data_IF_697565688972
#
_entry.id   IF_697565688972
#
_cell.length_a   1.000
_cell.length_b   1.000
_cell.length_c   1.000
_cell.angle_alpha   90.00
_cell.angle_beta   90.00
_cell.angle_gamma   90.00
#
_symmetry.space_group_name_H-M   'P 1'
#
loop_
_entity.id
_entity.type
_entity.pdbx_description
1 polymer ?
#
# COMPACT_ATOMS: atom_id res chain seq x y z
N UNK A 1 5.23 -24.55 -11.65
CA UNK A 1 5.02 -23.47 -10.99
C UNK A 1 4.83 -22.00 -11.76
N UNK A 2 3.84 -21.73 -11.40
CA UNK A 2 3.24 -20.23 -12.27
C UNK A 2 4.37 -19.23 -11.98
N UNK A 3 4.96 -18.40 -12.86
CA UNK A 3 6.03 -17.25 -11.86
C UNK A 3 5.45 -15.66 -12.61
N UNK A 4 5.47 -14.66 -11.91
CA UNK A 4 5.05 -13.07 -12.43
C UNK A 4 6.35 -12.43 -12.30
N UNK A 5 7.62 -12.39 -13.01
CA UNK A 5 8.51 -11.86 -12.76
C UNK A 5 9.56 -11.29 -13.73
N UNK A 6 9.33 -9.75 -13.64
CA UNK A 6 8.57 -9.10 -12.72
C UNK A 6 6.92 -8.48 -13.29
N UNK A 7 5.94 -8.26 -12.63
CA UNK A 7 4.76 -8.69 -12.54
C UNK A 7 4.64 -7.35 -13.86
N UNK A 8 4.36 -7.75 -14.89
CA UNK A 8 3.91 -6.57 -16.06
C UNK A 8 2.54 -7.03 -16.78
N UNK A 9 1.84 -6.56 -17.84
CA UNK A 9 0.74 -6.70 -18.47
C UNK A 9 -0.95 -6.30 -17.92
N UNK A 10 -1.84 -6.87 -18.99
CA UNK A 10 -2.78 -6.40 -18.76
C UNK A 10 -3.96 -7.62 -17.07
N UNK A 11 -4.37 -6.45 -16.50
CA UNK A 11 -4.94 -6.64 -15.19
C UNK A 11 -5.82 -8.70 -15.60
N UNK A 12 -6.70 -8.46 -16.40
CA UNK A 12 -7.57 -9.61 -16.78
C UNK A 12 -6.48 -11.13 -16.97
N UNK A 13 -4.96 -10.67 -17.57
CA UNK A 13 -4.22 -11.89 -17.68
C UNK A 13 -3.67 -11.52 -16.25
N UNK A 14 -3.50 -10.48 -15.34
CA UNK A 14 -2.77 -10.95 -14.09
C UNK A 14 -3.56 -11.91 -13.45
N UNK A 15 -5.21 -11.03 -13.12
CA UNK A 15 -5.86 -12.21 -12.56
C UNK A 15 -6.03 -13.83 -12.53
N UNK A 16 -6.01 -14.07 -14.00
CA UNK A 16 -6.10 -15.92 -14.00
C UNK A 16 -4.67 -16.52 -13.77
N UNK A 17 -3.45 -15.91 -14.12
CA UNK A 17 -2.03 -16.61 -13.56
C UNK A 17 -1.55 -16.20 -11.76
N UNK A 18 -2.74 -15.11 -11.03
CA UNK A 18 -2.52 -15.13 -10.09
C UNK A 18 -3.27 -15.90 -9.28
N UNK A 19 -4.56 -16.23 -9.97
CA UNK A 19 -5.51 -17.27 -9.11
C UNK A 19 -4.47 -18.36 -8.70
N UNK A 20 -4.03 -18.90 -10.33
CA UNK A 20 -2.87 -20.21 -10.23
C UNK A 20 -2.41 -20.24 -9.59
N UNK A 21 -1.28 -19.20 -9.43
CA UNK A 21 -0.03 -19.28 -8.32
C UNK A 21 -0.37 -19.06 -6.73
N UNK A 22 -1.43 -18.47 -6.41
CA UNK A 22 -2.00 -18.68 -5.12
C UNK A 22 -2.68 -19.64 -5.09
N UNK A 23 -2.66 -20.60 -5.74
CA UNK A 23 -3.21 -22.21 -5.46
C UNK A 23 -2.08 -22.89 -5.41
N UNK A 24 -1.00 -22.53 -6.01
CA UNK A 24 0.26 -23.09 -6.16
C UNK A 24 1.77 -22.95 -5.84
N UNK A 25 1.72 -23.48 -4.30
CA UNK A 25 2.92 -23.03 -3.80
C UNK A 25 4.23 -22.72 -3.91
N UNK A 26 5.02 -21.86 -4.35
CA UNK A 26 6.43 -22.10 -4.64
C UNK A 26 7.05 -20.97 -5.48
N UNK A 27 6.20 -20.48 -6.96
CA UNK A 27 6.44 -19.98 -8.05
C UNK A 27 6.78 -18.68 -7.14
N UNK A 28 8.18 -17.66 -8.22
CA UNK A 28 8.56 -16.43 -7.93
C UNK A 28 7.31 -15.69 -8.93
N UNK A 29 7.30 -14.00 -7.30
CA UNK A 29 6.76 -13.34 -7.47
C UNK A 29 7.25 -12.05 -7.82
N UNK A 30 7.72 -10.80 -8.47
CA UNK A 30 8.67 -9.72 -8.40
C UNK A 30 8.28 -8.70 -8.58
N UNK A 31 7.86 -7.37 -7.78
CA UNK A 31 7.89 -6.13 -8.18
C UNK A 31 8.92 -5.19 -8.54
N UNK A 32 9.21 -4.54 -10.06
CA UNK A 32 10.40 -3.64 -9.99
C UNK A 32 9.85 -2.33 -9.44
N UNK A 33 11.12 -1.75 -7.96
CA UNK A 33 10.91 -0.34 -7.84
C UNK A 33 11.63 0.46 -8.52
N UNK A 34 11.01 1.90 -8.79
CA UNK A 34 12.03 3.11 -9.09
C UNK A 34 12.89 3.44 -7.93
N UNK A 35 14.38 2.17 -7.99
CA UNK A 35 14.92 2.93 -6.72
C UNK A 35 16.23 4.23 -7.09
N UNK A 36 15.91 5.07 -5.51
CA UNK A 36 16.23 6.50 -5.93
C UNK A 36 18.00 6.18 -6.76
N UNK A 37 19.00 5.34 -6.42
CA UNK A 37 20.05 5.26 -7.52
C UNK A 37 19.88 5.44 -8.87
N UNK A 38 18.27 4.91 -9.16
CA UNK A 38 18.26 5.49 -11.18
C UNK A 38 18.18 3.76 -11.52
N UNK A 39 18.89 2.71 -10.94
CA UNK A 39 18.21 1.45 -10.88
C UNK A 39 17.26 0.92 -10.24
N UNK A 40 16.58 0.05 -11.42
CA UNK A 40 15.06 -0.79 -10.98
C UNK A 40 15.63 -1.62 -9.73
N UNK A 41 15.08 -2.08 -8.16
CA UNK A 41 15.08 -2.91 -7.43
C UNK A 41 13.98 -4.27 -8.12
N UNK A 42 14.49 -5.12 -8.00
CA UNK A 42 13.42 -6.09 -7.89
C UNK A 42 13.33 -6.68 -6.50
N UNK A 43 12.41 -6.34 -6.18
CA UNK A 43 11.58 -6.73 -4.70
C UNK A 43 10.74 -8.10 -4.99
N UNK A 44 11.26 -9.53 -4.51
CA UNK A 44 10.74 -10.69 -4.53
C UNK A 44 9.88 -10.94 -3.41
N UNK A 45 8.54 -11.20 -3.85
CA UNK A 45 7.53 -11.28 -2.62
C UNK A 45 6.83 -13.53 -2.79
N UNK A 46 7.06 -13.62 -1.68
CA UNK A 46 6.03 -14.99 -1.19
C UNK A 46 5.20 -15.19 -1.37
N UNK A 47 3.98 -15.74 -1.65
CA UNK A 47 2.71 -16.44 -1.60
C UNK A 47 2.38 -15.96 0.16
N UNK A 48 3.10 -16.12 0.54
CA UNK A 48 2.96 -16.61 2.41
C UNK A 48 2.81 -15.01 2.75
N UNK A 49 3.92 -14.09 2.18
CA UNK A 49 4.13 -12.29 2.38
C UNK A 49 2.92 -11.86 2.13
N UNK A 50 2.46 -11.63 0.93
CA UNK A 50 0.94 -11.49 0.07
C UNK A 50 -0.28 -11.88 0.84
N UNK A 51 -0.60 -13.36 1.29
CA UNK A 51 -1.57 -13.59 1.54
C UNK A 51 -1.86 -13.00 3.33
N UNK A 52 -0.34 -12.92 4.06
CA UNK A 52 -0.64 -13.04 5.18
C UNK A 52 -1.00 -10.90 5.35
N UNK A 53 -0.43 -10.70 4.27
CA UNK A 53 -0.62 -8.78 4.33
C UNK A 53 -2.33 -8.84 3.89
N UNK A 54 -2.78 -9.51 2.97
CA UNK A 54 -4.10 -9.54 2.61
C UNK A 54 -5.44 -9.80 3.82
N UNK A 55 -4.81 -11.03 4.81
CA UNK A 55 -5.58 -11.14 5.82
C UNK A 55 -5.94 -10.24 6.60
N UNK A 56 -4.60 -9.70 7.11
CA UNK A 56 -4.55 -8.59 8.13
C UNK A 56 -5.22 -7.68 7.69
N UNK A 57 -5.11 -6.98 6.60
CA UNK A 57 -5.63 -6.34 6.19
C UNK A 57 -7.64 -6.16 5.73
N UNK A 58 -8.08 -7.50 5.59
CA UNK A 58 -9.57 -7.65 5.86
C UNK A 58 -9.60 -7.86 7.31
N UNK A 59 -8.82 -8.05 8.58
CA UNK A 59 -9.29 -8.09 9.69
C UNK A 59 -9.25 -6.92 10.19
N UNK A 60 -8.19 -5.95 9.75
CA UNK A 60 -8.09 -4.51 9.96
C UNK A 60 -9.30 -4.02 10.25
N UNK A 61 -10.26 -4.38 8.28
CA UNK A 61 -11.23 -3.63 7.93
C UNK A 61 -12.37 -4.46 8.06
N UNK A 62 -12.59 -5.30 8.81
CA UNK A 62 -13.59 -5.67 9.25
C UNK A 62 -14.40 -7.27 8.78
N UNK A 63 -13.56 -7.55 7.95
CA UNK A 63 -13.86 -8.79 7.50
C UNK A 63 -13.44 -9.18 5.48
N UNK A 64 -13.43 -9.51 4.79
CA UNK A 64 -13.08 -9.99 3.42
C UNK A 64 -14.31 -9.01 2.94
N UNK A 65 -13.91 -8.80 1.53
CA UNK A 65 -14.61 -8.23 0.73
C UNK A 65 -14.40 -8.23 -0.69
N UNK A 66 -15.33 -6.97 -1.50
CA UNK A 66 -14.92 -6.96 -2.92
C UNK A 66 -14.03 -5.97 -2.93
N UNK A 67 -12.71 -5.86 -4.11
CA UNK A 67 -12.27 -4.55 -4.40
C UNK A 67 -12.06 -4.01 -5.84
N UNK A 68 -11.89 -2.72 -5.76
CA UNK A 68 -11.92 -2.11 -7.22
C UNK A 68 -10.26 -2.20 -7.14
N UNK A 69 -10.19 -2.45 -8.51
CA UNK A 69 -8.80 -1.97 -8.72
C UNK A 69 -8.52 -0.35 -9.42
N UNK A 70 -8.11 0.09 -9.12
CA UNK A 70 -8.02 2.02 -9.92
C UNK A 70 -6.35 2.04 -9.56
N UNK A 71 -5.33 1.09 -9.55
CA UNK A 71 -4.24 1.09 -9.76
C UNK A 71 -3.29 0.53 -10.88
N UNK A 72 -2.04 0.96 -10.80
CA UNK A 72 -1.41 -0.12 -12.05
C UNK A 72 -0.97 -1.28 -11.11
N UNK A 73 -0.82 -2.79 -11.32
CA UNK A 73 -0.83 -3.81 -11.28
C UNK A 73 0.70 -4.17 -11.12
N UNK A 74 1.77 -3.08 -11.90
CA UNK A 74 2.70 -3.31 -11.90
C UNK A 74 3.55 -2.52 -10.60
N UNK A 75 2.90 -1.95 -9.27
CA UNK A 75 3.38 -2.09 -8.23
C UNK A 75 2.32 -2.60 -7.68
N UNK A 76 3.20 -2.77 -6.21
CA UNK A 76 2.59 -4.03 -5.25
C UNK A 76 1.18 -3.41 -4.90
N UNK A 77 1.00 -2.31 -4.47
CA UNK A 77 -0.41 -2.14 -3.86
C UNK A 77 -1.56 -2.59 -5.18
N UNK A 78 -1.63 -2.12 -6.39
CA UNK A 78 -2.98 -2.66 -7.49
C UNK A 78 -2.48 -4.07 -7.31
N UNK A 79 -1.08 -4.87 -7.10
CA UNK A 79 -1.20 -6.14 -7.06
C UNK A 79 -1.95 -6.72 -5.85
N UNK A 80 -2.17 -6.39 -5.05
CA UNK A 80 -2.36 -6.62 -3.60
C UNK A 80 -4.18 -6.11 -3.73
N UNK A 81 -4.14 -5.65 -4.43
CA UNK A 81 -6.01 -5.41 -4.77
C UNK A 81 -6.51 -6.64 -5.55
N UNK A 82 -5.84 -7.25 -6.22
CA UNK A 82 -5.76 -8.38 -6.56
C UNK A 82 -6.19 -9.99 -5.78
N UNK A 83 -4.73 -9.46 -5.27
CA UNK A 83 -4.65 -10.64 -3.82
C UNK A 83 -5.66 -10.36 -3.26
N UNK A 84 -6.21 -9.78 -1.86
CA UNK A 84 -7.11 -9.16 -1.80
C UNK A 84 -8.42 -9.82 -1.89
N UNK A 85 -8.77 -9.57 -3.63
CA UNK A 85 -9.89 -9.96 -3.61
C UNK A 85 -10.45 -11.70 -3.27
N UNK A 86 -8.83 -11.75 -4.27
CA UNK A 86 -8.20 -13.65 -4.09
C UNK A 86 -8.98 -14.30 -2.75
N UNK A 87 -8.18 -13.97 -2.21
CA UNK A 87 -7.99 -14.20 -0.44
C UNK A 87 -9.44 -14.10 0.04
N UNK A 88 -10.03 -12.88 -0.16
CA UNK A 88 -11.47 -12.70 -0.02
C UNK A 88 -12.17 -13.36 -0.71
N UNK A 89 -12.27 -14.38 -2.03
CA UNK A 89 -13.07 -15.32 -2.33
C UNK A 89 -14.36 -13.82 -2.84
N UNK A 90 -13.97 -12.89 -3.50
CA UNK A 90 -14.55 -12.12 -4.59
C UNK A 90 -13.62 -11.63 -5.53
N UNK A 91 -14.92 -11.05 -6.68
CA UNK A 91 -14.31 -11.11 -7.86
C UNK A 91 -13.75 -9.18 -7.94
N UNK A 92 -12.45 -9.01 -8.24
CA UNK A 92 -12.27 -8.14 -8.46
C UNK A 92 -13.14 -6.83 -9.39
N UNK A 93 -12.94 -5.74 -9.07
CA UNK A 93 -13.83 -5.17 -10.18
C UNK A 93 -12.79 -4.07 -10.66
N UNK A 94 -12.56 -3.70 -12.38
CA UNK A 94 -11.39 -3.04 -12.82
C UNK A 94 -12.12 -1.87 -13.73
N UNK A 95 -11.68 -0.94 -12.80
CA UNK A 95 -12.09 0.66 -13.32
C UNK A 95 -11.89 0.64 -15.15
N UNK A 96 -10.49 0.20 -15.89
CA UNK A 96 -10.81 0.18 -17.16
C UNK A 96 -12.04 -0.41 -18.13
N UNK A 97 -12.29 -1.32 -17.19
CA UNK A 97 -13.62 -2.09 -17.96
C UNK A 97 -14.95 -1.33 -17.80
N UNK A 98 -15.31 -0.07 -17.82
CA UNK A 98 -16.32 0.89 -17.10
C UNK A 98 -15.79 1.92 -18.08
N UNK A 99 -16.59 2.84 -18.06
CA UNK A 99 -16.57 4.42 -18.05
C UNK A 99 -15.84 5.18 -17.18
N UNK A 100 -16.05 5.12 -15.98
CA UNK A 100 -14.95 5.70 -15.37
C UNK A 100 -15.03 4.98 -13.55
N UNK A 101 -15.22 5.90 -13.07
CA UNK A 101 -14.72 5.05 -11.54
C UNK A 101 -16.09 5.22 -10.58
N UNK A 102 -17.24 5.78 -11.39
CA UNK A 102 -18.19 5.52 -10.64
C UNK A 102 -19.21 4.75 -10.72
N UNK A 103 -19.03 4.43 -12.25
CA UNK A 103 -19.60 3.22 -12.82
C UNK A 103 -19.18 1.75 -12.20
N UNK A 104 -18.11 1.97 -12.37
CA UNK A 104 -17.28 0.42 -11.51
C UNK A 104 -17.82 0.60 -10.12
N UNK A 105 -17.23 1.82 -9.09
CA UNK A 105 -18.10 1.10 -7.79
C UNK A 105 -19.50 1.09 -7.82
N UNK A 106 -20.55 1.83 -9.04
CA UNK A 106 -21.88 0.95 -9.39
C UNK A 106 -22.07 -0.48 -9.49
N UNK A 107 -20.92 -0.95 -10.01
CA UNK A 107 -20.88 -2.57 -10.46
C UNK A 107 -20.53 -3.25 -9.14
N UNK A 108 -19.94 -2.75 -8.18
CA UNK A 108 -19.58 -3.50 -6.81
C UNK A 108 -20.81 -3.86 -6.65
N UNK A 109 -21.18 -5.30 -6.15
CA UNK A 109 -21.99 -6.24 -5.46
C UNK A 109 -22.05 -6.73 -4.26
N UNK A 110 -20.59 -6.69 -3.66
CA UNK A 110 -20.59 -7.43 -2.53
C UNK A 110 -20.95 -6.80 -1.07
N UNK A 111 -20.88 -7.35 -0.26
CA UNK A 111 -21.24 -6.97 1.11
C UNK A 111 -20.30 -6.03 1.76
N UNK A 112 -19.20 -6.24 1.58
CA UNK A 112 -18.35 -5.02 1.83
C UNK A 112 -17.49 -4.74 0.72
N UNK A 113 -17.32 -3.05 0.75
CA UNK A 113 -16.70 -2.82 -0.83
C UNK A 113 -15.14 -1.89 -0.47
N UNK A 114 -14.06 -2.34 -1.09
CA UNK A 114 -12.96 -1.84 -1.33
C UNK A 114 -12.23 -1.39 -2.42
N UNK A 115 -11.33 0.19 -1.83
CA UNK A 115 -10.79 0.50 -2.85
C UNK A 115 -9.31 0.79 -2.38
N UNK A 116 -8.39 1.00 -3.40
CA UNK A 116 -7.16 1.69 -3.17
C UNK A 116 -6.68 2.72 -3.81
N UNK A 117 -6.51 4.14 -3.57
CA UNK A 117 -5.89 5.11 -4.19
C UNK A 117 -4.48 5.94 -3.75
N UNK A 118 -4.37 6.41 -4.72
CA UNK A 118 -2.64 7.45 -4.17
C UNK A 118 -3.34 8.49 -3.83
N UNK A 119 -2.75 9.79 -3.14
CA UNK A 119 -3.20 11.00 -2.81
C UNK A 119 -3.66 11.84 -3.93
N UNK A 120 -2.95 11.79 -5.03
CA UNK A 120 -3.28 12.63 -6.20
C UNK A 120 -4.39 12.13 -7.16
N UNK A 121 -4.68 10.60 -7.11
CA UNK A 121 -6.35 10.87 -7.42
C UNK A 121 -7.50 11.02 -6.61
N UNK A 122 -7.19 11.42 -5.44
CA UNK A 122 -8.05 11.64 -4.25
C UNK A 122 -8.14 13.21 -4.39
N UNK A 123 -6.99 13.54 -4.57
CA UNK A 123 -6.66 15.33 -4.91
C UNK A 123 -7.67 15.48 -5.82
N UNK A 124 -7.86 14.93 -7.24
CA UNK A 124 -8.62 14.84 -8.53
C UNK A 124 -9.98 15.25 -8.08
N UNK A 125 -10.39 13.80 -7.58
CA UNK A 125 -11.69 13.54 -6.88
C UNK A 125 -12.40 14.59 -6.21
N UNK A 126 -11.72 15.47 -5.43
CA UNK A 126 -11.60 16.76 -4.55
C UNK A 126 -12.10 17.94 -5.08
N UNK A 127 -11.05 17.99 -6.26
CA UNK A 127 -11.35 19.33 -7.30
C UNK A 127 -12.18 18.86 -8.18
N UNK A 128 -12.71 18.25 -8.25
CA UNK A 128 -13.77 17.78 -9.26
C UNK A 128 -15.18 17.70 -8.61
N UNK A 129 -15.89 17.90 -6.98
CA UNK A 129 -16.39 18.07 -5.92
C UNK A 129 -17.23 16.55 -6.13
N UNK A 130 -16.24 14.87 -6.49
CA UNK A 130 -16.72 13.98 -6.94
C UNK A 130 -16.58 12.89 -5.35
N UNK A 131 -16.04 13.55 -4.36
CA UNK A 131 -15.20 12.63 -3.21
C UNK A 131 -16.88 11.76 -2.43
N UNK A 132 -18.24 12.05 -2.52
CA UNK A 132 -19.31 11.38 -2.41
C UNK A 132 -19.38 10.58 -3.44
N UNK A 133 -18.91 10.16 -4.38
CA UNK A 133 -18.86 8.82 -4.92
C UNK A 133 -18.22 7.44 -3.95
N UNK A 134 -17.38 8.06 -3.66
CA UNK A 134 -16.38 7.36 -2.93
C UNK A 134 -17.39 6.59 -1.35
N UNK A 135 -18.49 7.42 -1.11
CA UNK A 135 -19.21 7.31 -0.06
C UNK A 135 -19.52 6.19 0.03
N UNK A 136 -19.98 4.84 -1.07
CA UNK A 136 -20.17 3.52 -1.23
C UNK A 136 -19.11 2.52 -0.47
N UNK A 137 -18.26 2.78 -0.32
CA UNK A 137 -16.99 2.19 0.31
C UNK A 137 -17.37 1.98 2.16
N UNK A 138 -16.75 1.02 2.15
CA UNK A 138 -16.39 0.49 3.73
C UNK A 138 -15.57 0.58 4.22
N UNK A 139 -14.43 0.96 3.34
CA UNK A 139 -13.23 1.63 3.51
C UNK A 139 -12.50 1.93 2.44
N UNK A 140 -11.95 3.19 2.22
CA UNK A 140 -11.10 3.46 1.23
C UNK A 140 -9.42 3.75 1.81
N UNK A 141 -8.17 2.60 1.08
CA UNK A 141 -7.21 3.09 1.44
C UNK A 141 -6.62 3.93 0.97
N UNK A 142 -5.49 4.58 1.41
CA UNK A 142 -5.17 5.90 1.04
C UNK A 142 -3.11 5.91 1.48
N UNK A 143 -2.69 5.69 0.36
CA UNK A 143 -1.19 5.55 0.58
C UNK A 143 -0.54 5.78 -0.63
N UNK A 144 0.81 5.35 -0.18
CA UNK A 144 2.27 5.39 -1.21
C UNK A 144 3.12 6.80 -1.19
N UNK A 145 2.16 8.01 -0.96
CA UNK A 145 2.56 9.34 -0.29
C UNK A 145 2.33 9.74 0.59
N UNK A 146 2.91 10.85 1.50
CA UNK A 146 2.38 11.88 2.27
C UNK A 146 1.02 12.45 1.48
N UNK A 147 0.07 12.32 2.63
CA UNK A 147 -1.57 12.44 2.52
C UNK A 147 -1.53 14.12 2.98
N UNK A 148 -2.30 14.96 2.77
CA UNK A 148 -2.86 16.27 3.13
C UNK A 148 -3.84 15.94 3.93
N UNK A 149 -3.89 16.20 5.46
CA UNK A 149 -4.76 15.79 6.57
C UNK A 149 -6.08 17.03 6.12
N UNK A 150 -5.99 17.80 5.11
CA UNK A 150 -7.15 19.00 4.69
C UNK A 150 -7.90 17.95 3.81
N UNK A 151 -7.41 17.34 3.10
CA UNK A 151 -7.92 16.23 1.68
C UNK A 151 -8.70 15.29 2.55
N UNK A 152 -8.12 14.39 3.34
CA UNK A 152 -8.50 13.61 4.39
C UNK A 152 -9.76 13.89 5.23
N UNK A 153 -9.71 14.81 5.97
CA UNK A 153 -10.61 15.89 6.25
C UNK A 153 -11.94 15.87 5.42
N UNK A 154 -12.25 16.50 4.48
CA UNK A 154 -12.55 16.73 3.19
C UNK A 154 -13.64 15.43 2.58
N UNK A 155 -12.70 14.64 2.50
CA UNK A 155 -12.85 13.56 1.94
C UNK A 155 -14.26 12.43 3.31
N UNK A 156 -13.97 13.02 4.61
CA UNK A 156 -14.70 12.62 5.90
C UNK A 156 -15.54 13.01 5.54
N UNK A 157 -15.68 13.95 5.31
CA UNK A 157 -16.77 15.02 5.44
C UNK A 157 -17.74 14.39 4.15
N UNK A 158 -17.87 14.22 3.30
CA UNK A 158 -18.18 13.22 2.20
C UNK A 158 -18.92 12.24 2.19
N UNK A 159 -18.22 11.93 3.64
CA UNK A 159 -19.28 10.36 3.73
C UNK A 159 -18.40 9.12 3.83
N UNK A 160 -17.03 9.60 3.27
CA UNK A 160 -15.91 8.58 3.15
C UNK A 160 -15.23 8.16 4.12
N UNK A 161 -15.40 6.77 4.24
CA UNK A 161 -14.42 6.08 5.49
C UNK A 161 -13.04 6.03 4.93
N UNK A 162 -11.95 7.26 4.92
CA UNK A 162 -10.32 6.78 4.52
C UNK A 162 -9.67 6.25 5.78
N UNK A 163 -8.95 5.14 5.31
CA UNK A 163 -7.66 4.99 6.69
C UNK A 163 -6.74 5.18 5.89
N UNK A 164 -5.56 5.76 6.36
CA UNK A 164 -4.38 6.22 5.90
C UNK A 164 -3.65 4.88 5.83
N UNK A 165 -2.63 4.74 4.81
CA UNK A 165 -1.92 3.46 4.94
C UNK A 165 0.19 3.63 4.41
N UNK A 166 0.52 3.10 5.18
CA UNK A 166 1.72 3.29 5.23
C UNK A 166 2.50 2.02 5.05
N UNK A 167 3.44 1.60 3.96
CA UNK A 167 4.15 0.73 3.42
C UNK A 167 4.82 0.51 2.23
N UNK A 168 5.31 -0.32 1.57
CA UNK A 168 6.17 -0.51 0.45
C UNK A 168 6.07 -2.02 -0.15
N UNK A 169 6.50 -1.61 -1.19
CA UNK A 169 6.94 -3.42 -1.68
C UNK A 169 7.55 -4.28 -0.67
N UNK A 170 8.37 -3.70 -0.15
CA UNK A 170 9.23 -4.55 0.92
C UNK A 170 8.40 -5.49 1.70
N UNK A 171 7.31 -4.65 1.95
CA UNK A 171 6.19 -4.84 3.19
C UNK A 171 5.26 -5.26 2.54
N UNK A 172 4.88 -5.70 1.26
CA UNK A 172 3.78 -6.35 0.47
C UNK A 172 2.33 -5.41 0.60
N UNK A 173 3.15 -3.77 0.29
CA UNK A 173 2.25 -3.23 0.75
C UNK A 173 1.53 -2.65 1.71
N UNK A 174 0.72 -1.63 2.06
CA UNK A 174 0.67 -1.14 2.89
C UNK A 174 0.53 -2.59 4.73
N UNK A 175 1.03 -1.81 5.53
CA UNK A 175 1.66 -2.57 6.80
C UNK A 175 1.15 -1.88 8.31
N UNK A 176 0.76 -0.18 7.97
CA UNK A 176 0.62 0.60 9.05
C UNK A 176 -0.63 1.39 8.25
N UNK A 177 -1.64 1.03 9.50
CA UNK A 177 -3.32 1.81 8.82
C UNK A 177 -3.42 2.18 10.49
N UNK A 178 -3.20 3.67 9.41
CA UNK A 178 -3.70 5.48 10.34
C UNK A 178 -2.64 5.42 11.50
N UNK A 179 -1.14 4.73 11.53
CA UNK A 179 -0.21 4.69 12.61
C UNK A 179 -0.22 3.30 13.00
N UNK A 180 -0.75 2.30 12.87
CA UNK A 180 -1.17 1.49 13.96
C UNK A 180 -0.66 0.37 12.85
N UNK A 181 0.47 -0.69 13.75
CA UNK A 181 0.47 -1.45 12.62
C UNK A 181 -0.74 -2.81 12.13
N UNK A 182 -0.76 -3.63 11.27
CA UNK A 182 -1.83 -4.52 11.34
C UNK A 182 -1.12 -5.89 11.88
N UNK A 183 -2.62 -6.65 11.72
CA UNK A 183 -1.61 -7.77 12.96
C UNK A 183 -0.55 -8.81 12.67
N UNK A 184 0.30 -9.32 13.47
CA UNK A 184 1.48 -9.88 13.35
C UNK A 184 2.79 -9.09 12.47
N UNK A 185 2.59 -7.53 12.46
CA UNK A 185 3.45 -6.50 12.51
C UNK A 185 4.08 -5.92 13.41
N UNK A 186 5.44 -6.09 13.33
CA UNK A 186 5.89 -5.05 14.42
C UNK A 186 6.68 -4.07 13.82
N UNK A 187 6.48 -2.60 14.83
CA UNK A 187 7.64 -1.72 14.91
C UNK A 187 8.60 -1.57 15.68
N UNK A 188 9.30 -1.23 15.54
CA UNK A 188 10.50 -0.40 16.45
C UNK A 188 11.40 0.81 15.40
N UNK A 189 11.54 1.87 16.44
CA UNK A 189 13.38 2.59 15.98
C UNK A 189 14.09 2.83 15.95
N UNK A 190 15.39 2.50 15.70
CA UNK A 190 16.50 2.50 15.90
C UNK A 190 16.78 3.44 16.10
N UNK A 191 18.12 3.82 16.75
CA UNK A 191 19.18 4.69 17.31
C UNK A 191 19.28 6.07 16.44
N UNK A 192 18.73 6.01 15.35
CA UNK A 192 18.87 7.23 14.18
C UNK A 192 17.17 7.67 14.39
N UNK A 193 16.57 7.19 14.04
CA UNK A 193 15.12 7.13 14.40
C UNK A 193 14.23 6.40 13.27
N UNK A 194 15.48 5.67 12.69
CA UNK A 194 15.22 4.60 10.85
C UNK A 194 13.47 3.76 11.64
N UNK A 195 12.89 4.04 11.12
CA UNK A 195 11.42 2.50 10.79
C UNK A 195 12.00 1.34 10.49
N UNK A 196 12.48 0.17 11.92
CA UNK A 196 12.05 -0.93 11.54
C UNK A 196 10.89 -2.06 11.75
N UNK A 197 11.00 -2.70 10.45
CA UNK A 197 9.27 -3.66 10.53
C UNK A 197 9.39 -4.94 10.65
N UNK A 198 9.24 -5.79 11.31
CA UNK A 198 9.20 -6.94 11.57
C UNK A 198 7.52 -7.57 11.12
N UNK A 199 7.64 -9.51 10.81
CA UNK A 199 6.59 -9.53 10.61
C UNK A 199 6.06 -10.68 9.57
N UNK A 200 4.99 -11.13 9.15
CA UNK A 200 5.16 -12.25 8.04
C UNK A 200 4.56 -11.54 6.90
N UNK A 201 4.47 -9.87 6.59
CA UNK A 201 4.30 -8.94 5.42
C UNK A 201 5.38 -8.82 4.83
N UNK A 202 6.67 -8.73 4.76
CA UNK A 202 8.06 -9.06 4.23
C UNK A 202 8.19 -9.71 3.02
N UNK A 203 8.99 -9.00 2.31
CA UNK A 203 9.73 -9.87 1.46
C UNK A 203 10.79 -11.12 1.65
N UNK A 204 10.84 -11.55 0.16
CA UNK A 204 11.96 -12.42 0.64
C UNK A 204 12.91 -11.94 0.21
N UNK A 205 13.42 -11.13 -0.08
CA UNK A 205 14.95 -10.54 -1.01
C UNK A 205 14.74 -9.79 -2.12
N UNK A 206 15.79 -8.95 -2.65
CA UNK A 206 16.46 -8.83 -4.02
C UNK A 206 17.17 -9.53 -5.06
N UNK A 207 15.77 -9.51 -6.02
CA UNK A 207 16.17 -10.72 -7.12
C UNK A 207 16.51 -11.86 -6.45
N UNK A 208 17.90 -12.05 -6.68
CA UNK A 208 18.38 -13.71 -5.73
C UNK A 208 18.91 -13.76 -4.68
N UNK A 209 19.03 -12.34 -3.99
CA UNK A 209 19.91 -11.58 -2.73
C UNK A 209 18.90 -11.90 -1.96
N UNK A 210 18.69 -12.98 -1.11
CA UNK A 210 17.69 -13.10 -0.19
C UNK A 210 17.88 -11.98 1.22
N UNK A 211 16.58 -11.64 1.63
CA UNK A 211 16.43 -11.04 2.71
C UNK A 211 17.34 -10.97 4.38
N UNK A 212 18.40 -10.35 4.68
CA UNK A 212 19.12 -10.65 5.97
C UNK A 212 17.98 -10.06 7.53
N UNK A 213 17.88 -11.18 8.19
CA UNK A 213 17.65 -11.09 9.79
C UNK A 213 15.93 -11.22 9.62
N UNK A 214 15.49 -10.70 10.79
CA UNK A 214 13.81 -10.69 11.02
C UNK A 214 13.30 -9.52 10.71
N UNK A 215 14.19 -8.16 10.88
CA UNK A 215 13.58 -6.89 11.01
C UNK A 215 14.41 -6.29 9.34
N UNK A 216 13.41 -5.47 8.85
CA UNK A 216 13.86 -4.63 7.72
C UNK A 216 13.64 -3.28 7.73
N UNK A 217 15.16 -2.93 7.51
CA UNK A 217 14.98 -0.93 7.52
C UNK A 217 14.37 -0.58 6.41
N UNK A 218 13.52 0.27 6.79
CA UNK A 218 12.46 0.63 5.78
C UNK A 218 13.57 2.32 4.85
N UNK A 219 14.65 2.83 5.43
CA UNK A 219 14.95 3.78 5.20
C UNK A 219 13.89 5.28 5.83
N UNK A 220 12.96 5.37 6.40
CA UNK A 220 12.26 5.84 6.84
C UNK A 220 12.45 6.41 8.03
N UNK A 221 12.47 7.70 8.52
CA UNK A 221 12.67 8.38 9.76
C UNK A 221 11.15 8.44 10.68
N UNK A 222 10.91 8.03 11.66
CA UNK A 222 9.49 8.52 11.98
C UNK A 222 9.71 8.04 14.08
N UNK A 223 8.31 8.50 14.09
CA UNK A 223 8.46 8.61 15.86
C UNK A 223 7.42 7.90 16.56
N UNK A 224 7.48 7.48 17.04
CA UNK A 224 6.39 6.33 17.86
C UNK A 224 5.78 6.81 19.11
N UNK A 225 4.29 7.28 18.73
CA UNK A 225 4.09 8.08 20.32
C UNK A 225 2.38 7.24 20.36
N UNK A 226 2.86 6.36 21.89
CA UNK A 226 1.66 5.25 22.29
C UNK A 226 1.33 4.56 21.31
N UNK A 227 1.87 3.96 20.60
CA UNK A 227 2.51 2.83 19.37
C UNK A 227 1.70 3.49 18.01
N UNK A 228 1.25 4.78 18.17
CA UNK A 228 1.40 5.55 16.45
C UNK A 228 2.47 5.88 16.12
N UNK A 229 2.81 5.20 14.94
CA UNK A 229 3.85 5.88 13.80
C UNK A 229 3.64 6.93 13.26
N UNK A 230 4.09 8.21 13.14
CA UNK A 230 3.76 8.88 12.15
C UNK A 230 5.29 9.32 11.39
N UNK A 231 5.42 9.65 10.31
CA UNK A 231 6.68 9.43 9.67
C UNK A 231 6.93 10.69 9.01
N UNK A 232 8.45 11.16 9.34
CA UNK A 232 8.53 12.33 9.65
C UNK A 232 9.64 12.77 8.57
N UNK A 233 10.06 11.32 7.75
CA UNK A 233 11.16 11.99 5.99
C UNK A 233 11.60 10.21 5.89
N UNK A 234 12.84 10.91 5.51
CA UNK A 234 13.67 9.57 5.19
C UNK A 234 15.02 9.90 5.07
N UNK A 235 15.63 9.11 5.57
CA UNK A 235 17.44 9.06 5.83
C UNK A 235 18.04 9.74 4.12
N UNK A 236 17.62 9.68 2.99
CA UNK A 236 18.38 10.11 1.80
C UNK A 236 18.11 11.41 1.27
N UNK A 237 17.25 12.07 2.48
CA UNK A 237 16.64 13.27 1.91
C UNK A 237 16.78 14.37 3.18
N UNK A 238 17.83 13.95 4.06
CA UNK A 238 18.29 14.82 5.36
C UNK A 238 19.30 15.65 4.67
N UNK A 239 19.05 16.86 4.88
CA UNK A 239 20.07 17.68 4.96
C UNK A 239 20.91 18.14 6.51
N UNK A 240 22.10 18.41 6.50
CA UNK A 240 22.96 19.00 7.33
C UNK A 240 22.43 20.54 7.76
N UNK A 241 22.16 21.08 9.11
CA UNK A 241 21.98 22.06 8.42
C UNK A 241 22.47 22.90 10.45
N UNK A 242 23.93 23.70 10.12
CA UNK A 242 24.54 23.91 11.83
C UNK A 242 24.80 22.82 12.45
N UNK A 243 25.01 21.45 12.03
CA UNK A 243 25.20 20.28 12.92
C UNK A 243 24.18 19.68 13.31
N UNK A 244 22.60 19.87 12.74
CA UNK A 244 21.53 19.34 12.99
C UNK A 244 21.46 18.35 11.84
N UNK A 245 20.82 16.93 12.03
CA UNK A 245 20.20 16.29 10.86
C UNK A 245 18.51 16.91 10.63
N UNK A 246 18.00 17.64 9.10
CA UNK A 246 16.98 18.25 9.08
C UNK A 246 16.44 17.12 7.76
N UNK A 247 14.95 16.96 8.14
CA UNK A 247 14.39 16.09 6.89
C UNK A 247 13.94 17.51 5.75
N UNK A 248 14.03 17.13 5.04
CA UNK A 248 13.67 17.98 3.96
C UNK A 248 12.09 17.66 3.92
N UNK A 249 11.11 16.96 4.03
CA UNK A 249 9.83 16.58 3.88
C UNK A 249 9.26 17.53 5.06
N UNK A 250 9.55 17.18 6.07
CA UNK A 250 9.26 18.33 7.06
C UNK A 250 9.44 19.58 7.05
N UNK A 251 10.30 20.23 6.77
CA UNK A 251 10.69 21.56 6.00
C UNK A 251 9.32 21.89 4.84
N UNK A 252 9.24 20.89 4.27
CA UNK A 252 8.49 21.32 2.92
C UNK A 252 6.80 21.33 3.95
N UNK A 253 6.58 20.41 4.36
CA UNK A 253 5.03 20.35 5.32
C UNK A 253 5.27 21.72 6.11
N UNK A 254 6.37 22.27 6.74
CA UNK A 254 6.20 23.41 7.72
C UNK A 254 5.97 24.78 6.87
N UNK A 255 6.58 24.41 5.40
CA UNK A 255 6.41 25.83 4.68
C UNK A 255 5.00 26.23 3.63
N UNK A 256 4.21 24.90 3.46
CA UNK A 256 2.79 24.61 2.90
C UNK A 256 1.80 24.71 4.01
N UNK A 257 2.11 24.84 5.42
CA UNK A 257 1.08 25.10 6.30
C UNK A 257 0.64 26.80 6.21
#
# INVERSE_FOLDING_TARGET
MASLHPVGGDPHQLLGLLDVWLAEPGGRLSVHTSGSSGEPKEVVLSREALVASAEATHERLGGPGQWLLALPTTGVAGLQVLVRSAVGGHPTVVVEDHAGLEDALEAMCGSRKYASLVPTQLHRLAAAGRLDALSTLDALLVGGAAVDPGLVAAARDAGVRVVRTYGMSETSGGCVYDGVPLDGVELRLDDDGQVLVAGPVLFDGYGDEPREGDWFATGDLGTLTDGVLSIVGRLDDVVQVGGAKVPLPAVEQAVRA
#
